data_IF_509092005289
#
_entry.id   IF_509092005289
#
_cell.length_a   1.000
_cell.length_b   1.000
_cell.length_c   1.000
_cell.angle_alpha   90.00
_cell.angle_beta   90.00
_cell.angle_gamma   90.00
#
_symmetry.space_group_name_H-M   'P 1'
#
loop_
_entity.id
_entity.type
_entity.pdbx_description
1 polymer ?
#
# COMPACT_ATOMS: atom_id res chain seq x y z
N UNK A 1 6.79 26.84 -8.47
CA UNK A 1 6.51 25.89 -9.57
C UNK A 1 6.39 24.12 -8.92
N UNK A 2 5.20 23.85 -8.58
CA UNK A 2 4.85 22.49 -7.99
C UNK A 2 4.59 21.66 -9.32
N UNK A 3 5.83 20.82 -9.30
CA UNK A 3 5.54 19.53 -9.95
C UNK A 3 4.76 18.89 -9.50
N UNK A 4 4.01 18.54 -9.92
CA UNK A 4 2.55 17.33 -8.97
C UNK A 4 3.39 16.16 -9.13
N UNK A 5 3.46 16.09 -7.71
CA UNK A 5 3.96 14.72 -7.15
C UNK A 5 3.23 14.00 -6.91
N UNK A 6 2.19 13.73 -7.33
CA UNK A 6 0.84 12.77 -7.40
C UNK A 6 1.25 11.81 -8.44
N UNK A 7 2.23 11.78 -9.68
CA UNK A 7 1.85 11.19 -10.70
C UNK A 7 3.12 10.33 -10.74
N UNK A 8 4.02 10.17 -9.63
CA UNK A 8 5.16 9.80 -9.67
C UNK A 8 5.52 7.99 -9.95
N UNK A 9 3.67 7.65 -9.81
CA UNK A 9 3.91 5.87 -10.14
C UNK A 9 3.04 6.01 -11.21
N UNK A 10 2.77 6.79 -12.14
CA UNK A 10 1.95 6.51 -13.29
C UNK A 10 3.42 6.47 -14.61
N UNK A 11 4.43 7.44 -14.01
CA UNK A 11 5.41 7.80 -14.81
C UNK A 11 6.29 6.67 -14.46
N UNK A 12 6.07 5.82 -13.46
CA UNK A 12 7.03 4.44 -13.50
C UNK A 12 6.37 3.44 -14.00
N UNK A 13 5.25 3.60 -14.51
CA UNK A 13 4.32 2.10 -14.87
C UNK A 13 4.19 1.22 -13.97
N UNK A 14 4.02 2.00 -12.52
CA UNK A 14 4.36 0.76 -11.57
C UNK A 14 3.61 -0.42 -11.45
N UNK A 15 2.23 -0.75 -11.94
CA UNK A 15 1.60 -1.42 -12.41
C UNK A 15 2.22 -2.49 -13.09
N UNK A 16 2.70 -2.32 -14.13
CA UNK A 16 3.50 -3.45 -14.74
C UNK A 16 4.39 -4.01 -14.09
N UNK A 17 5.09 -3.57 -12.85
CA UNK A 17 6.22 -4.20 -12.41
C UNK A 17 6.09 -5.20 -11.00
N UNK A 18 4.79 -4.98 -10.97
CA UNK A 18 4.37 -6.34 -10.07
C UNK A 18 3.01 -7.53 -10.76
N UNK A 19 3.64 -8.62 -10.00
CA UNK A 19 3.25 -9.70 -10.46
C UNK A 19 2.12 -9.35 -10.20
N UNK A 20 0.64 -9.48 -10.21
CA UNK A 20 -0.76 -9.29 -9.55
C UNK A 20 -1.65 -10.55 -9.19
N UNK A 21 -1.38 -11.49 -10.46
CA UNK A 21 -2.42 -12.80 -10.17
C UNK A 21 -1.79 -13.08 -8.85
N UNK A 22 0.05 -13.54 -9.10
CA UNK A 22 0.69 -14.61 -8.05
C UNK A 22 0.35 -13.72 -6.86
N UNK A 23 0.67 -12.46 -6.79
CA UNK A 23 0.48 -11.33 -5.30
C UNK A 23 -0.69 -11.80 -4.96
N UNK A 24 -1.59 -11.49 -5.67
CA UNK A 24 -3.34 -11.08 -5.03
C UNK A 24 -3.57 -13.19 -4.65
N UNK A 25 -3.17 -13.93 -5.35
CA UNK A 25 -3.29 -15.19 -4.66
C UNK A 25 -2.42 -15.66 -3.91
N UNK A 26 -1.38 -14.98 -3.40
CA UNK A 26 -0.47 -15.16 -2.12
C UNK A 26 -0.99 -14.39 -1.04
N UNK A 27 -1.78 -13.38 -1.35
CA UNK A 27 -2.91 -12.75 -0.03
C UNK A 27 -4.21 -12.86 0.21
N UNK A 28 -4.77 -13.69 -0.67
CA UNK A 28 -5.90 -13.86 -0.75
C UNK A 28 -6.13 -14.70 0.20
N UNK A 29 -5.75 -15.88 1.09
CA UNK A 29 -6.35 -16.00 2.42
C UNK A 29 -6.42 -15.46 3.57
N UNK A 30 -5.58 -14.70 3.93
CA UNK A 30 -5.52 -13.47 4.88
C UNK A 30 -6.32 -12.26 4.57
N UNK A 31 -6.51 -11.71 3.72
CA UNK A 31 -7.65 -10.35 3.02
C UNK A 31 -8.49 -11.44 3.24
N UNK A 32 -9.24 -12.32 3.16
CA UNK A 32 -10.31 -13.30 3.00
C UNK A 32 -10.77 -13.73 4.71
N UNK A 33 -9.77 -14.03 4.97
CA UNK A 33 -10.24 -13.76 6.96
C UNK A 33 -10.04 -13.01 7.29
N UNK A 34 -9.09 -11.65 7.24
CA UNK A 34 -9.36 -10.48 7.85
C UNK A 34 -10.70 -10.38 7.58
N UNK A 35 -11.06 -9.65 6.03
CA UNK A 35 -12.08 -8.56 5.78
C UNK A 35 -13.47 -9.56 5.72
N UNK A 36 -13.37 -10.96 5.77
CA UNK A 36 -14.42 -11.72 6.13
C UNK A 36 -15.06 -11.44 7.36
N UNK A 37 -14.13 -11.21 8.55
CA UNK A 37 -14.78 -11.20 10.10
C UNK A 37 -15.31 -9.93 10.17
N UNK A 38 -15.62 -8.86 9.20
CA UNK A 38 -16.79 -7.83 9.07
C UNK A 38 -17.27 -7.87 9.05
N UNK A 39 -18.63 -7.22 10.25
CA UNK A 39 -20.20 -7.17 10.09
C UNK A 39 -20.92 -6.35 8.68
N UNK A 40 -20.15 -6.09 8.00
CA UNK A 40 -20.42 -6.42 6.65
C UNK A 40 -19.25 -6.59 4.94
N UNK A 41 -20.23 -6.49 3.87
CA UNK A 41 -19.62 -6.88 2.62
C UNK A 41 -18.90 -5.62 2.34
N UNK A 42 -18.74 -4.14 2.74
CA UNK A 42 -18.32 -3.04 2.30
C UNK A 42 -17.35 -2.78 3.08
N UNK A 43 -15.94 -2.70 1.68
CA UNK A 43 -14.93 -2.82 1.91
C UNK A 43 -14.02 -1.10 1.48
N UNK A 44 -13.70 -1.18 2.47
CA UNK A 44 -12.39 0.36 1.62
C UNK A 44 -10.81 -0.14 1.40
N UNK A 45 -10.97 0.49 0.53
CA UNK A 45 -8.97 0.52 0.10
C UNK A 45 -8.60 1.58 -0.38
N UNK A 46 -7.69 1.80 0.99
CA UNK A 46 -7.38 3.23 1.19
C UNK A 46 -5.82 3.13 0.37
N UNK A 47 -5.95 3.95 -0.44
CA UNK A 47 -4.27 3.62 -1.15
C UNK A 47 -4.78 3.00 -2.26
N UNK A 48 -5.74 2.72 -3.10
CA UNK A 48 -6.44 1.62 -4.04
C UNK A 48 -5.62 1.89 -5.57
N UNK A 49 -4.49 2.50 -5.38
CA UNK A 49 -4.13 2.90 -6.65
C UNK A 49 -4.91 2.56 -8.22
N UNK A 50 -4.16 1.20 -8.89
CA UNK A 50 -5.35 0.74 -9.97
C UNK A 50 -6.28 0.38 -9.78
N UNK A 51 -6.54 0.09 -8.61
CA UNK A 51 -7.94 -1.05 -7.91
C UNK A 51 -7.79 -2.33 -7.87
N UNK A 52 -6.25 -2.86 -8.11
CA UNK A 52 -5.88 -4.35 -8.17
C UNK A 52 -6.90 -5.35 -7.01
N UNK A 53 -6.54 -4.72 -5.98
CA UNK A 53 -7.82 -5.28 -4.82
C UNK A 53 -8.44 -5.11 -4.33
N UNK A 54 -9.36 -4.08 -4.85
CA UNK A 54 -10.54 -3.69 -5.39
C UNK A 54 -11.65 -4.62 -6.28
N UNK A 55 -10.77 -5.35 -7.31
CA UNK A 55 -11.19 -5.62 -8.23
C UNK A 55 -11.32 -7.15 -7.86
N UNK A 56 -10.33 -7.70 -6.97
CA UNK A 56 -9.72 -8.88 -6.75
C UNK A 56 -11.00 -9.23 -5.21
N UNK A 57 -10.91 -8.51 -4.65
CA UNK A 57 -12.11 -8.60 -3.43
C UNK A 57 -13.63 -8.78 -4.11
N UNK A 58 -13.76 -7.81 -5.10
CA UNK A 58 -15.05 -7.75 -5.60
C UNK A 58 -15.56 -9.33 -6.37
N UNK A 59 -14.61 -9.89 -7.13
CA UNK A 59 -14.34 -11.37 -7.58
C UNK A 59 -14.55 -12.23 -6.03
N UNK A 60 -14.50 -11.97 -5.14
CA UNK A 60 -15.07 -12.81 -4.03
C UNK A 60 -16.28 -12.11 -2.86
N UNK A 61 -17.30 -11.22 -3.65
CA UNK A 61 -18.62 -10.84 -3.33
C UNK A 61 -17.90 -9.67 -2.52
N UNK A 62 -17.31 -9.04 -2.36
CA UNK A 62 -17.25 -7.57 -1.35
C UNK A 62 -17.61 -6.63 -2.05
N UNK A 63 -18.07 -5.54 -1.86
CA UNK A 63 -18.56 -4.14 -2.04
C UNK A 63 -17.60 -3.49 -1.68
N UNK A 64 -16.78 -3.30 -3.02
CA UNK A 64 -15.55 -1.75 -2.90
C UNK A 64 -15.47 -0.75 -3.01
N UNK A 65 -15.29 0.22 -2.53
CA UNK A 65 -14.86 1.87 -2.83
C UNK A 65 -13.45 1.60 -2.67
N UNK A 66 -12.54 2.05 -3.63
CA UNK A 66 -11.23 2.46 -3.32
C UNK A 66 -11.05 3.85 -3.24
N UNK A 67 -9.94 4.20 -2.55
CA UNK A 67 -9.49 5.63 -2.86
C UNK A 67 -8.35 5.76 -2.55
N UNK A 68 -7.44 6.95 -3.46
CA UNK A 68 -6.38 7.19 -3.85
C UNK A 68 -6.50 8.68 -3.80
N UNK A 69 -5.29 9.24 -4.34
CA UNK A 69 -4.92 10.53 -4.11
C UNK A 69 -4.61 11.11 -6.09
N UNK A 70 -3.88 10.40 -6.23
CA UNK A 70 -3.60 9.65 -7.46
C UNK A 70 -4.54 10.00 -8.46
N UNK A 71 -4.78 11.00 -9.42
CA UNK A 71 -5.64 11.23 -10.59
C UNK A 71 -5.39 10.10 -11.61
N UNK A 72 -3.95 9.98 -12.12
CA UNK A 72 -3.78 8.44 -13.52
C UNK A 72 -4.25 7.50 -12.78
N UNK A 73 -3.86 7.49 -11.08
CA UNK A 73 -4.25 5.66 -10.67
C UNK A 73 -5.80 5.42 -10.95
N UNK A 74 -6.53 6.60 -10.53
CA UNK A 74 -8.04 6.59 -10.24
C UNK A 74 -8.70 6.39 -11.69
N UNK A 75 -8.10 6.87 -13.11
CA UNK A 75 -8.39 6.90 -14.37
C UNK A 75 -7.88 5.42 -14.34
N UNK A 76 -6.72 5.02 -14.76
CA UNK A 76 -6.63 3.42 -14.60
C UNK A 76 -7.68 2.72 -13.98
N UNK A 77 -7.91 2.25 -12.81
CA UNK A 77 -8.88 1.71 -11.90
C UNK A 77 -10.28 1.84 -12.94
N UNK A 78 -10.70 3.18 -13.41
CA UNK A 78 -12.05 3.42 -13.60
C UNK A 78 -12.06 2.56 -15.26
N UNK A 79 -10.89 2.70 -15.88
CA UNK A 79 -10.59 2.33 -17.10
C UNK A 79 -10.75 0.60 -17.16
N UNK A 80 -10.36 0.05 -16.09
CA UNK A 80 -10.04 -1.50 -15.86
C UNK A 80 -11.63 -1.88 -15.10
N UNK A 81 -12.12 -1.09 -14.28
CA UNK A 81 -13.44 -1.32 -13.99
C UNK A 81 -14.50 -0.37 -14.03
N UNK A 82 -14.69 -0.04 -15.19
CA UNK A 82 -16.03 1.41 -15.34
C UNK A 82 -17.19 1.15 -14.19
N UNK A 83 -17.96 -0.27 -13.97
CA UNK A 83 -18.03 -0.40 -12.76
C UNK A 83 -18.26 0.23 -12.06
N UNK A 84 -16.72 0.15 -11.31
CA UNK A 84 -16.33 -0.06 -10.04
C UNK A 84 -16.75 1.62 -9.39
N UNK A 85 -16.14 1.78 -7.58
CA UNK A 85 -16.40 2.65 -7.27
C UNK A 85 -15.09 3.39 -6.75
N UNK A 86 -14.65 4.24 -7.54
CA UNK A 86 -13.28 5.14 -7.21
C UNK A 86 -13.71 6.42 -7.09
N UNK A 87 -12.70 7.03 -5.39
CA UNK A 87 -12.91 8.36 -5.03
C UNK A 87 -12.02 8.93 -5.11
N UNK A 88 -11.74 10.17 -5.60
CA UNK A 88 -10.14 11.07 -5.14
C UNK A 88 -10.21 11.86 -3.87
N UNK A 89 -9.32 10.81 -3.27
CA UNK A 89 -9.43 11.22 -1.94
C UNK A 89 -8.18 11.22 -1.25
N UNK A 90 -7.84 11.95 -0.26
CA UNK A 90 -5.95 11.78 0.29
C UNK A 90 -6.24 11.00 1.31
N UNK A 91 -5.05 10.15 1.88
CA UNK A 91 -5.33 9.17 3.12
C UNK A 91 -6.21 10.50 4.69
N UNK A 92 -5.55 11.64 4.79
CA UNK A 92 -6.26 12.21 5.85
C UNK A 92 -7.60 12.80 5.69
N UNK A 93 -7.78 12.73 4.72
CA UNK A 93 -9.66 13.34 4.49
C UNK A 93 -10.78 12.49 3.62
N UNK A 94 -10.09 11.28 3.83
CA UNK A 94 -11.17 10.12 2.88
C UNK A 94 -12.41 10.00 3.37
N UNK A 95 -12.29 10.12 4.70
CA UNK A 95 -13.76 9.97 5.56
C UNK A 95 -14.99 11.05 5.32
N UNK A 96 -14.28 12.15 4.79
CA UNK A 96 -15.61 13.23 4.56
C UNK A 96 -15.94 12.42 3.33
N UNK A 97 -15.72 11.74 2.48
CA UNK A 97 -16.79 11.45 1.03
C UNK A 97 -17.35 9.58 1.29
N UNK A 98 -17.21 9.45 2.59
CA UNK A 98 -17.30 7.72 2.58
C UNK A 98 -18.23 7.39 3.73
N UNK A 99 -19.44 6.94 3.44
CA UNK A 99 -20.16 6.59 4.68
C UNK A 99 -19.93 5.90 5.73
N UNK A 100 -20.39 6.12 6.92
CA UNK A 100 -19.90 5.21 8.07
C UNK A 100 -20.13 3.78 7.81
N UNK A 101 -20.06 3.10 8.87
CA UNK A 101 -20.62 1.42 9.23
C UNK A 101 -20.12 0.93 7.94
N UNK A 102 -18.55 0.90 7.52
CA UNK A 102 -17.60 -0.08 6.47
C UNK A 102 -17.76 -1.36 6.99
N UNK A 103 -17.71 -2.34 6.80
CA UNK A 103 -17.67 -3.60 7.12
C UNK A 103 -15.95 -4.03 7.23
N UNK A 104 -15.05 -3.24 6.93
CA UNK A 104 -13.62 -3.46 6.47
C UNK A 104 -12.58 -2.41 6.15
N UNK A 105 -11.63 -2.02 6.19
CA UNK A 105 -10.76 -1.46 5.60
C UNK A 105 -9.54 -2.08 5.19
N UNK A 106 -8.72 -1.48 4.01
CA UNK A 106 -7.11 -2.09 3.71
C UNK A 106 -6.35 -0.99 3.19
N UNK A 107 -5.01 -1.12 3.41
CA UNK A 107 -3.78 0.15 3.36
C UNK A 107 -3.01 -0.87 3.36
N UNK A 108 -2.39 -1.30 1.84
CA UNK A 108 -1.90 -2.05 1.39
C UNK A 108 -0.32 -1.59 0.35
N UNK A 109 0.16 -2.50 0.35
CA UNK A 109 1.92 -1.91 -0.51
C UNK A 109 2.63 -0.76 -0.59
N UNK A 110 2.73 -0.61 0.84
CA UNK A 110 3.66 -0.04 1.95
C UNK A 110 3.02 1.62 1.36
N UNK A 111 1.97 2.37 1.61
CA UNK A 111 1.11 3.26 1.10
C UNK A 111 1.19 4.27 2.31
N UNK A 112 0.61 3.77 3.62
CA UNK A 112 1.18 4.75 4.83
C UNK A 112 2.26 5.50 5.12
N UNK A 113 3.40 5.06 5.14
CA UNK A 113 4.90 5.72 4.76
C UNK A 113 4.80 7.05 4.13
N UNK A 114 3.62 7.17 3.02
CA UNK A 114 4.06 8.62 2.34
C UNK A 114 3.25 9.99 3.36
N UNK A 115 2.87 9.20 4.58
CA UNK A 115 2.19 10.09 5.24
C UNK A 115 3.47 10.54 6.22
N UNK A 116 4.11 11.44 6.54
CA UNK A 116 5.62 11.71 6.64
C UNK A 116 5.56 12.46 8.48
N UNK A 117 4.32 12.65 8.99
CA UNK A 117 4.20 13.52 10.15
C UNK A 117 3.18 12.71 10.84
N UNK A 118 3.41 12.53 12.18
CA UNK A 118 2.47 12.01 13.50
C UNK A 118 1.35 12.21 13.15
N UNK A 119 1.30 13.66 12.96
CA UNK A 119 -0.12 14.15 12.61
C UNK A 119 -1.17 13.37 11.55
N UNK A 120 -0.86 13.60 10.71
CA UNK A 120 -1.40 12.75 9.42
C UNK A 120 -1.71 11.43 9.82
N UNK A 121 -0.54 10.35 10.29
CA UNK A 121 -0.91 9.18 10.67
C UNK A 121 -2.30 8.89 11.78
N UNK A 122 -1.79 10.13 12.36
CA UNK A 122 -3.33 10.06 13.91
C UNK A 122 -4.65 10.29 12.63
N UNK A 123 -4.76 11.15 11.99
CA UNK A 123 -5.56 11.89 11.46
C UNK A 123 -6.13 10.37 10.39
N UNK A 124 -5.21 9.50 9.72
CA UNK A 124 -5.61 8.46 8.97
C UNK A 124 -6.29 7.48 10.17
N UNK A 125 -5.88 7.32 11.31
CA UNK A 125 -6.32 6.06 11.63
C UNK A 125 -7.67 6.61 12.14
N UNK A 126 -8.07 7.92 12.69
CA UNK A 126 -9.12 8.62 13.24
C UNK A 126 -10.23 8.62 12.42
N UNK A 127 -9.71 8.95 10.92
CA UNK A 127 -10.92 8.96 9.72
C UNK A 127 -11.34 7.33 9.22
N UNK A 128 -10.23 6.28 9.80
CA UNK A 128 -10.45 4.92 9.85
C UNK A 128 -11.46 4.39 10.53
N UNK A 129 -11.27 4.76 11.77
CA UNK A 129 -12.54 4.54 12.76
C UNK A 129 -13.73 5.05 12.62
N UNK A 130 -13.76 6.16 11.90
CA UNK A 130 -15.04 6.97 11.67
C UNK A 130 -15.40 6.01 10.60
N UNK A 131 -15.19 5.49 9.99
CA UNK A 131 -16.04 5.18 8.10
C UNK A 131 -16.53 3.33 9.05
N UNK A 132 -15.29 2.65 9.79
CA UNK A 132 -15.42 1.71 10.23
C UNK A 132 -16.56 1.09 10.94
N UNK A 133 -17.61 0.29 10.81
CA UNK A 133 -18.46 -0.38 11.38
C UNK A 133 -18.03 -0.96 13.34
N UNK A 134 -18.41 -0.75 14.22
CA UNK A 134 -17.77 -1.62 15.44
C UNK A 134 -17.02 -2.85 15.18
N UNK A 135 -16.25 -3.18 15.26
CA UNK A 135 -15.50 -4.64 15.10
C UNK A 135 -15.25 -5.26 14.03
N UNK A 136 -15.18 -4.09 13.03
CA UNK A 136 -15.02 -4.10 11.85
C UNK A 136 -13.40 -3.80 11.71
N UNK A 137 -12.59 -4.67 10.94
CA UNK A 137 -11.17 -4.77 10.97
C UNK A 137 -10.43 -3.78 9.40
N UNK A 138 -9.31 -3.40 10.03
CA UNK A 138 -8.18 -2.36 9.29
C UNK A 138 -7.05 -3.29 9.54
N UNK A 139 -6.90 -3.86 8.12
CA UNK A 139 -6.28 -4.39 7.40
C UNK A 139 -4.64 -3.38 6.75
N UNK A 140 -3.41 -3.10 7.73
CA UNK A 140 -2.51 -2.06 7.41
C UNK A 140 -1.21 -2.90 7.00
N UNK A 141 -0.58 -3.03 5.87
CA UNK A 141 1.01 -3.29 5.57
C UNK A 141 1.72 -2.54 5.06
N UNK A 142 2.75 -2.22 5.64
CA UNK A 142 4.22 -1.59 4.95
C UNK A 142 5.48 -2.55 5.08
N UNK A 143 6.55 -2.05 4.43
CA UNK A 143 7.50 -2.91 4.77
C UNK A 143 8.07 -2.71 6.04
N UNK A 144 8.65 -3.98 6.63
CA UNK A 144 9.39 -3.75 8.24
C UNK A 144 10.39 -2.66 8.00
N UNK A 145 10.06 -1.32 8.43
CA UNK A 145 10.99 -0.33 9.16
C UNK A 145 11.67 -0.88 10.06
N UNK A 146 11.21 -1.53 10.86
CA UNK A 146 12.09 -1.56 11.95
C UNK A 146 13.51 -2.35 11.94
N UNK A 147 13.70 -3.44 10.72
CA UNK A 147 14.11 -4.01 10.42
C UNK A 147 15.53 -3.37 9.02
N UNK A 148 14.48 -2.50 8.32
CA UNK A 148 15.16 -1.97 7.30
C UNK A 148 16.19 -0.51 8.63
N UNK A 149 15.44 0.44 9.61
CA UNK A 149 16.37 1.00 9.59
C UNK A 149 17.41 0.50 11.22
N UNK A 150 17.45 -0.40 11.28
CA UNK A 150 18.04 -1.59 12.03
C UNK A 150 19.16 -1.92 11.56
N UNK A 151 19.07 -2.30 10.47
CA UNK A 151 20.39 -3.18 9.69
C UNK A 151 20.75 -2.12 8.39
N UNK A 152 20.60 -0.94 8.78
CA UNK A 152 20.46 0.56 7.42
C UNK A 152 20.57 -0.02 6.08
N UNK A 153 19.24 -1.18 6.12
CA UNK A 153 18.97 -1.70 4.54
C UNK A 153 18.82 -0.77 3.09
N UNK A 154 19.67 -0.71 2.40
CA UNK A 154 19.55 0.61 1.21
C UNK A 154 18.87 0.15 -0.31
N UNK A 155 18.42 -1.04 -0.39
CA UNK A 155 18.36 -1.77 -1.60
C UNK A 155 17.10 -3.23 -1.35
N UNK A 156 16.22 -3.31 -2.69
CA UNK A 156 16.01 -4.62 -2.51
C UNK A 156 16.75 -5.62 -3.43
N UNK A 157 16.22 -6.87 -3.47
CA UNK A 157 16.35 -7.61 -4.32
C UNK A 157 15.95 -6.91 -5.63
N UNK A 158 16.98 -7.48 -6.85
CA UNK A 158 16.68 -6.27 -8.27
C UNK A 158 15.41 -7.39 -8.66
N UNK A 159 14.54 -6.85 -9.58
CA UNK A 159 13.09 -7.73 -10.14
C UNK A 159 13.73 -7.61 -11.19
N UNK A 160 13.69 -8.25 -12.10
CA UNK A 160 13.51 -8.90 -13.56
C UNK A 160 12.35 -9.69 -14.22
N UNK A 161 11.71 -8.46 -14.68
CA UNK A 161 10.68 -8.86 -15.71
C UNK A 161 10.74 -9.09 -17.15
N UNK A 162 10.54 -10.25 -18.10
CA UNK A 162 11.22 -10.51 -19.31
C UNK A 162 10.14 -9.24 -19.92
N UNK A 163 10.42 -9.07 -21.38
CA UNK A 163 9.71 -8.37 -21.94
C UNK A 163 8.37 -9.68 -22.83
N UNK A 164 7.21 -8.99 -23.52
CA UNK A 164 6.49 -9.87 -23.46
C UNK A 164 6.90 -9.82 -25.57
N UNK A 165 6.55 -10.72 -25.96
CA UNK A 165 6.64 -11.41 -27.47
C UNK A 165 8.26 -10.64 -28.35
N UNK A 166 9.17 -10.94 -26.86
CA UNK A 166 10.46 -10.68 -27.74
C UNK A 166 11.13 -9.51 -27.50
N UNK A 167 9.78 -8.20 -26.62
CA UNK A 167 10.28 -7.12 -26.12
C UNK A 167 11.49 -6.92 -25.09
N UNK A 168 12.00 -5.78 -24.43
CA UNK A 168 13.12 -5.77 -23.92
C UNK A 168 12.80 -5.86 -22.07
N UNK A 169 13.58 -6.59 -21.79
CA UNK A 169 13.62 -6.83 -20.15
C UNK A 169 13.96 -5.99 -19.50
N UNK A 170 12.91 -5.78 -18.68
CA UNK A 170 12.20 -4.62 -17.53
C UNK A 170 13.35 -4.98 -16.46
N UNK A 171 14.32 -4.27 -15.82
CA UNK A 171 14.54 -4.41 -14.56
C UNK A 171 14.20 -3.47 -13.10
N UNK A 172 14.02 -3.67 -12.45
CA UNK A 172 13.41 -2.53 -11.43
C UNK A 172 14.38 -3.06 -10.14
N UNK A 173 15.19 -1.68 -9.82
CA UNK A 173 15.58 -1.61 -9.10
C UNK A 173 15.34 -0.05 -7.86
N UNK A 174 15.21 -1.00 -6.69
CA UNK A 174 14.82 0.19 -5.35
C UNK A 174 16.10 0.69 -4.42
N UNK A 175 16.23 1.57 -4.79
CA UNK A 175 17.02 2.30 -3.86
C UNK A 175 16.67 3.05 -2.60
N UNK A 176 17.31 3.38 -0.93
CA UNK A 176 16.71 3.95 0.28
C UNK A 176 18.21 4.60 0.32
N UNK A 177 17.60 5.90 0.74
CA UNK A 177 18.24 6.99 1.16
C UNK A 177 18.10 7.30 2.80
N UNK A 178 18.51 6.94 3.42
CA UNK A 178 18.19 7.30 5.07
C UNK A 178 18.85 8.82 4.99
N UNK A 179 17.90 9.39 6.11
CA UNK A 179 18.14 10.98 6.51
C UNK A 179 17.93 11.10 8.08
N UNK A 180 17.55 9.92 8.83
CA UNK A 180 17.32 10.17 10.55
C UNK A 180 15.99 10.20 10.42
N UNK A 181 15.90 10.18 12.09
CA UNK A 181 13.78 10.34 12.25
C UNK A 181 13.53 9.49 11.57
N UNK A 182 13.80 8.20 10.84
CA UNK A 182 12.75 7.44 10.22
C UNK A 182 12.68 7.91 8.77
N UNK A 183 12.93 9.28 8.35
CA UNK A 183 12.58 10.02 7.37
C UNK A 183 13.75 9.41 5.95
N UNK A 184 12.95 8.75 4.74
CA UNK A 184 13.95 8.32 3.28
C UNK A 184 13.62 8.49 2.43
N UNK A 185 14.61 8.93 1.50
CA UNK A 185 14.44 8.94 -0.04
C UNK A 185 14.42 7.42 -0.29
N UNK A 186 13.02 7.07 -0.67
CA UNK A 186 12.88 5.85 -2.10
C UNK A 186 12.94 6.22 -3.15
N UNK A 187 13.58 5.11 -3.91
CA UNK A 187 14.33 5.69 -5.88
C UNK A 187 14.52 4.09 -6.48
N UNK A 188 12.96 4.56 -6.40
CA UNK A 188 13.00 3.65 -7.67
C UNK A 188 13.21 3.75 -8.69
N UNK A 189 13.89 2.71 -9.82
CA UNK A 189 13.85 3.06 -11.08
C UNK A 189 13.84 2.06 -12.01
N UNK A 190 13.04 2.15 -13.18
CA UNK A 190 12.94 0.96 -14.15
C UNK A 190 14.07 1.38 -15.10
N UNK A 191 14.47 -0.01 -15.97
CA UNK A 191 15.86 0.02 -16.44
C UNK A 191 15.20 -0.92 -17.75
N UNK A 192 15.72 -0.82 -18.87
CA UNK A 192 15.67 -1.43 -20.11
C UNK A 192 16.41 -2.24 -19.94
N UNK A 193 16.76 -3.59 -20.14
CA UNK A 193 17.50 -4.41 -20.27
C UNK A 193 17.53 -5.51 -21.64
N UNK A 194 18.78 -5.36 -22.35
CA UNK A 194 18.88 -5.83 -23.78
C UNK A 194 20.15 -6.62 -24.02
N UNK A 195 20.03 -7.96 -23.86
CA UNK A 195 21.24 -8.75 -23.99
C UNK A 195 22.04 -9.00 -25.28
N UNK A 196 23.08 -8.53 -25.64
CA UNK A 196 23.51 -8.14 -26.86
C UNK A 196 23.56 -7.39 -27.30
N UNK A 197 23.24 -5.91 -26.48
CA UNK A 197 23.07 -4.21 -27.20
C UNK A 197 24.31 -3.77 -26.88
N UNK A 198 24.90 -2.85 -28.15
CA UNK A 198 25.82 -2.09 -27.54
C UNK A 198 25.88 -1.38 -26.39
N UNK A 199 24.06 -0.72 -25.49
CA UNK A 199 24.01 -0.13 -24.38
C UNK A 199 23.12 -1.46 -24.05
N UNK A 200 23.58 -2.47 -23.12
CA UNK A 200 22.55 -3.57 -22.42
C UNK A 200 22.12 -3.21 -21.66
N UNK A 201 22.02 -2.16 -20.69
CA UNK A 201 21.26 -1.11 -19.72
C UNK A 201 21.39 -0.14 -19.85
N UNK A 202 19.97 0.44 -20.16
CA UNK A 202 19.47 2.00 -19.94
C UNK A 202 18.67 2.49 -19.04
N UNK A 203 18.67 3.73 -18.35
CA UNK A 203 17.81 4.22 -17.34
C UNK A 203 16.45 4.31 -18.36
N UNK A 204 15.02 4.06 -18.07
CA UNK A 204 14.39 4.18 -18.60
C UNK A 204 13.10 5.35 -17.73
N UNK A 205 13.34 5.06 -16.14
CA UNK A 205 12.41 6.34 -15.85
C UNK A 205 13.00 5.95 -14.34
N UNK A 206 13.65 6.72 -13.28
CA UNK A 206 13.35 6.95 -12.11
C UNK A 206 12.99 8.00 -11.23
N UNK A 207 12.45 7.77 -10.22
CA UNK A 207 12.08 9.73 -9.33
C UNK A 207 12.13 8.91 -7.87
N UNK A 208 12.50 10.27 -6.92
CA UNK A 208 12.68 10.22 -6.05
C UNK A 208 10.95 10.41 -4.71
N UNK A 209 11.07 9.46 -4.04
CA UNK A 209 9.56 9.36 -2.95
C UNK A 209 10.13 9.61 -1.74
N UNK A 210 9.37 10.91 -1.31
CA UNK A 210 9.89 10.75 0.31
C UNK A 210 8.91 9.90 1.28
N UNK A 211 9.59 9.49 2.06
CA UNK A 211 8.96 8.46 2.90
C UNK A 211 9.22 8.50 4.31
N UNK A 212 7.97 8.22 5.06
CA UNK A 212 8.63 8.00 6.53
C UNK A 212 8.67 6.76 7.00
N UNK A 213 9.67 6.11 7.62
CA UNK A 213 9.88 4.34 7.98
C UNK A 213 9.21 4.35 9.18
N UNK A 214 7.77 4.26 9.23
CA UNK A 214 7.16 3.74 10.73
C UNK A 214 7.98 2.87 11.49
N UNK A 215 8.32 2.31 12.49
CA UNK A 215 8.16 1.12 13.41
C UNK A 215 6.59 0.86 13.87
N UNK A 216 6.92 -0.30 14.13
CA UNK A 216 5.34 -0.78 14.90
C UNK A 216 4.97 -0.19 15.89
N UNK A 217 6.44 0.06 17.59
CA UNK A 217 5.73 0.78 18.16
C UNK A 217 4.95 2.60 17.95
N UNK A 218 5.59 2.76 16.87
CA UNK A 218 4.99 4.36 16.62
C UNK A 218 4.21 3.97 16.11
N UNK A 219 3.85 2.79 15.19
CA UNK A 219 2.34 2.71 14.75
C UNK A 219 1.11 2.64 15.42
N UNK A 220 1.67 1.45 17.23
CA UNK A 220 0.73 1.43 17.38
C UNK A 220 0.40 2.38 18.68
N UNK A 221 1.52 2.92 19.11
CA UNK A 221 1.19 4.41 20.06
C UNK A 221 0.22 5.00 18.88
N UNK A 222 0.59 5.62 17.62
CA UNK A 222 -0.41 6.20 16.85
C UNK A 222 -1.67 6.27 16.78
N UNK A 223 -1.92 4.59 16.80
CA UNK A 223 -3.41 4.13 17.00
C UNK A 223 -3.99 4.32 17.98
N UNK A 224 -3.33 4.30 19.36
CA UNK A 224 -3.94 4.44 20.48
C UNK A 224 -4.76 5.50 20.97
N UNK A 225 -5.96 5.71 21.44
CA UNK A 225 -6.65 7.17 21.28
C UNK A 225 -7.10 7.31 20.43
N UNK A 226 -7.15 6.49 18.89
CA UNK A 226 -8.24 7.20 17.83
C UNK A 226 -9.15 6.10 17.56
N UNK A 227 -10.04 4.97 18.94
CA UNK A 227 -10.92 4.62 18.29
C UNK A 227 -10.74 2.90 18.08
N UNK A 228 -9.23 3.04 17.09
CA UNK A 228 -8.34 1.64 16.73
C UNK A 228 -7.66 0.81 17.80
N UNK A 229 -7.61 -0.29 17.68
CA UNK A 229 -6.17 -1.09 19.17
C UNK A 229 -6.05 -1.94 17.81
N UNK A 230 -4.55 -2.39 17.83
CA UNK A 230 -3.96 -3.61 17.29
C UNK A 230 -4.53 -4.79 17.70
N UNK A 231 -5.36 -5.93 17.21
CA UNK A 231 -5.41 -7.01 17.39
C UNK A 231 -4.45 -8.23 17.01
N UNK A 232 -3.80 -8.09 15.48
CA UNK A 232 -3.20 -8.82 15.22
C UNK A 232 -1.77 -8.70 14.65
N UNK A 233 -0.96 -9.32 14.92
CA UNK A 233 0.73 -8.89 13.98
C UNK A 233 0.89 -9.48 12.96
N UNK A 234 1.31 -9.29 11.69
CA UNK A 234 1.82 -10.57 10.56
C UNK A 234 3.43 -10.30 10.63
N UNK A 235 4.00 -10.57 9.50
CA UNK A 235 5.41 -10.50 9.18
C UNK A 235 5.36 -10.52 7.81
N UNK A 236 4.11 -10.88 7.26
CA UNK A 236 3.97 -10.97 5.57
C UNK A 236 2.71 -11.33 5.12
N UNK A 237 1.93 -10.86 4.15
CA UNK A 237 0.84 -11.13 4.00
C UNK A 237 0.05 -12.68 3.10
N UNK A 238 0.80 -13.37 3.89
CA UNK A 238 0.67 -15.10 3.81
C UNK A 238 0.17 -15.21 5.14
N UNK A 239 -0.10 -14.75 6.01
CA UNK A 239 -0.43 -14.82 7.41
C UNK A 239 0.71 -15.34 8.37
N UNK A 240 2.32 -15.31 7.81
CA UNK A 240 3.09 -15.55 8.56
C UNK A 240 3.23 -14.74 10.23
N UNK A 241 3.74 -15.31 11.17
CA UNK A 241 3.81 -14.21 12.56
C UNK A 241 4.87 -13.39 12.47
N UNK A 242 4.62 -12.26 13.03
CA UNK A 242 5.50 -11.52 12.88
C UNK A 242 6.41 -11.99 13.88
N UNK A 243 8.15 -11.28 13.36
CA UNK A 243 9.61 -11.67 13.74
C UNK A 243 10.06 -10.35 13.55
N UNK A 244 11.27 -9.69 13.71
CA UNK A 244 11.99 -8.39 13.67
C UNK A 244 12.68 -9.17 12.44
N UNK A 245 12.91 -10.19 11.76
CA UNK A 245 13.84 -10.61 10.62
C UNK A 245 12.58 -10.49 9.48
N UNK A 246 11.49 -10.24 10.09
CA UNK A 246 9.80 -10.06 8.73
C UNK A 246 10.35 -9.33 7.90
N UNK A 247 9.58 -9.44 6.36
CA UNK A 247 9.99 -8.57 5.19
C UNK A 247 9.15 -7.69 5.07
N UNK A 248 7.74 -7.94 6.29
CA UNK A 248 6.62 -6.43 6.14
C UNK A 248 6.44 -6.84 7.92
N UNK A 249 5.48 -5.56 8.28
CA UNK A 249 5.22 -5.63 8.77
C UNK A 249 3.63 -4.96 8.26
N UNK A 250 2.83 -6.13 9.07
CA UNK A 250 1.17 -6.09 8.74
C UNK A 250 0.33 -6.18 10.07
N UNK A 251 -0.52 -5.19 10.31
CA UNK A 251 -1.17 -5.04 11.10
C UNK A 251 -2.37 -5.40 11.09
N UNK A 252 -3.23 -5.89 12.03
CA UNK A 252 -5.13 -6.11 12.06
C UNK A 252 -5.17 -5.08 12.87
N UNK A 253 -6.02 -4.35 12.59
CA UNK A 253 -6.49 -3.21 13.89
C UNK A 253 -7.98 -3.34 13.73
N UNK A 254 -8.81 -2.78 14.91
CA UNK A 254 -10.16 -2.94 15.06
C UNK A 254 -10.87 -1.96 15.94
N UNK A 255 -11.68 -1.25 15.06
CA UNK A 255 -12.97 -0.77 15.71
C UNK A 255 -13.31 -1.01 17.15
N UNK A 256 -12.63 -0.49 18.87
CA UNK A 256 -13.40 -0.82 19.91
C UNK A 256 -15.03 -0.66 19.68
N UNK A 257 -15.63 -1.44 20.40
CA UNK A 257 -16.86 -1.44 21.07
C UNK A 257 -16.78 0.20 20.69
N UNK A 258 -18.36 0.63 20.83
CA UNK A 258 -18.59 2.14 21.63
C UNK A 258 -18.84 2.15 22.95
N UNK A 259 -18.38 2.72 23.45
CA UNK A 259 -18.54 2.97 24.91
C UNK A 259 -20.06 3.88 25.27
#
# INVERSE_FOLDING_TARGET
MDKDTSDSYGRLAYRGLIAWPERLQREAPLLQRVLGSGPSKRILDLGCGSGEHCRFLQSLGFETTGLDASASQLRAAREADPGGCYIEAGLTAFDERVEPGQGGALCLGNTLPHLCEEAEVRAFFSGAARCLAPGAPLLLQLLNYDRILDRGERTFPVLLRPGSDGGEDTVFLRLMTHHGQGRITFTPARLSFRPGAEAPLELAAAENVNLRGWRRAELEGLAEGTGLRVREVFGSMTGEGWSPTASDLVLVLERGPEA
#
